data_IF_978266706687
#
_entry.id   IF_978266706687
#
_cell.length_a   1.000
_cell.length_b   1.000
_cell.length_c   1.000
_cell.angle_alpha   90.00
_cell.angle_beta   90.00
_cell.angle_gamma   90.00
#
_symmetry.space_group_name_H-M   'P 1'
#
loop_
_entity.id
_entity.type
_entity.pdbx_description
1 polymer ?
#
# COMPACT_ATOMS: atom_id res chain seq x y z
N UNK A 1 -31.65 -17.72 6.19
CA UNK A 1 -29.51 -18.42 6.47
C UNK A 1 -30.07 -19.42 5.49
N UNK A 2 -29.67 -19.57 4.22
CA UNK A 2 -29.41 -21.06 3.31
C UNK A 2 -28.53 -21.97 3.87
N UNK A 3 -27.99 -23.50 3.74
CA UNK A 3 -27.31 -23.80 4.42
C UNK A 3 -25.82 -23.80 4.06
N UNK A 4 -25.70 -23.44 2.61
CA UNK A 4 -24.58 -22.54 2.01
C UNK A 4 -24.03 -21.27 2.48
N UNK A 5 -25.15 -20.32 2.41
CA UNK A 5 -24.79 -19.33 3.13
C UNK A 5 -23.89 -19.55 4.63
N UNK A 6 -24.51 -20.15 4.97
CA UNK A 6 -23.71 -20.76 6.54
C UNK A 6 -22.70 -20.82 6.25
N UNK A 7 -22.33 -22.01 5.69
CA UNK A 7 -20.87 -22.68 5.26
C UNK A 7 -19.66 -21.98 4.36
N UNK A 8 -20.33 -20.89 3.85
CA UNK A 8 -19.17 -19.52 3.35
C UNK A 8 -19.09 -18.99 4.33
N UNK A 9 -20.07 -18.73 5.40
CA UNK A 9 -19.76 -17.38 6.48
C UNK A 9 -18.87 -18.45 7.58
N UNK A 10 -18.51 -19.19 7.62
CA UNK A 10 -17.89 -20.47 8.69
C UNK A 10 -16.77 -20.56 7.86
N UNK A 11 -16.51 -20.90 6.70
CA UNK A 11 -15.28 -20.92 6.11
C UNK A 11 -14.86 -19.39 5.90
N UNK A 12 -15.16 -18.34 5.27
CA UNK A 12 -14.57 -17.10 5.83
C UNK A 12 -14.41 -16.70 7.47
N UNK A 13 -14.63 -16.91 8.33
CA UNK A 13 -14.51 -16.96 9.83
C UNK A 13 -13.32 -17.42 10.11
N UNK A 14 -13.15 -18.60 9.75
CA UNK A 14 -11.98 -19.81 9.68
C UNK A 14 -11.01 -19.08 9.19
N UNK A 15 -10.87 -18.56 7.54
CA UNK A 15 -9.42 -17.68 7.37
C UNK A 15 -9.44 -16.14 7.85
N UNK A 16 -10.34 -15.90 8.66
CA UNK A 16 -9.94 -14.31 8.56
C UNK A 16 -8.92 -14.71 10.03
N UNK A 17 -9.77 -15.95 10.89
CA UNK A 17 -9.12 -16.70 12.27
C UNK A 17 -7.68 -16.68 12.16
N UNK A 18 -7.47 -17.43 10.97
CA UNK A 18 -5.71 -17.85 10.09
C UNK A 18 -5.12 -16.51 10.14
N UNK A 19 -5.65 -15.55 9.16
CA UNK A 19 -4.83 -14.81 8.84
C UNK A 19 -4.76 -13.80 10.01
N UNK A 20 -5.99 -13.33 11.02
CA UNK A 20 -5.01 -12.52 12.20
C UNK A 20 -4.37 -13.33 13.10
N UNK A 21 -4.04 -15.04 13.12
CA UNK A 21 -2.82 -15.65 13.69
C UNK A 21 -1.90 -15.41 13.00
N UNK A 22 -1.16 -15.00 11.84
CA UNK A 22 -0.50 -15.14 11.32
C UNK A 22 0.44 -13.46 11.26
N UNK A 23 -0.73 -12.63 11.04
CA UNK A 23 -0.55 -11.35 10.75
C UNK A 23 -0.43 -10.90 12.68
N UNK A 24 -0.88 -11.21 13.48
CA UNK A 24 -0.22 -10.88 14.85
C UNK A 24 0.74 -11.76 15.36
N UNK A 25 1.52 -12.73 14.86
CA UNK A 25 2.86 -13.32 15.07
C UNK A 25 3.53 -12.37 14.31
N UNK A 26 3.58 -12.19 13.17
CA UNK A 26 4.72 -11.27 12.36
C UNK A 26 4.83 -9.84 13.15
N UNK A 27 3.17 -9.26 13.51
CA UNK A 27 3.47 -7.92 14.01
C UNK A 27 3.90 -8.25 15.85
N UNK A 28 3.90 -9.12 16.60
CA UNK A 28 4.85 -9.52 17.79
C UNK A 28 6.29 -9.46 17.29
N UNK A 29 6.60 -9.81 16.51
CA UNK A 29 7.72 -10.19 16.09
C UNK A 29 8.14 -8.72 15.58
N UNK A 30 7.78 -8.02 14.98
CA UNK A 30 8.02 -6.54 15.03
C UNK A 30 7.90 -5.86 15.97
N UNK A 31 7.46 -6.01 16.74
CA UNK A 31 6.98 -5.51 18.26
C UNK A 31 7.70 -5.71 19.31
N UNK A 32 8.68 -7.31 19.13
CA UNK A 32 9.79 -7.47 20.03
C UNK A 32 11.01 -6.81 19.58
N UNK A 33 11.26 -6.41 18.09
CA UNK A 33 12.45 -5.80 17.79
C UNK A 33 12.65 -4.08 17.85
N UNK A 34 11.13 -3.80 18.65
CA UNK A 34 11.23 -2.15 18.90
C UNK A 34 10.56 -1.40 18.11
N UNK A 35 9.81 -2.12 16.55
CA UNK A 35 9.51 -1.41 15.65
C UNK A 35 7.91 -0.96 15.83
N UNK A 36 7.58 0.13 15.04
CA UNK A 36 6.28 1.15 15.21
C UNK A 36 5.90 0.96 13.84
N UNK A 37 4.51 1.20 13.80
CA UNK A 37 3.65 1.28 12.49
C UNK A 37 3.92 2.06 11.66
N UNK A 38 4.50 3.48 11.69
CA UNK A 38 4.62 4.71 11.41
C UNK A 38 6.13 4.28 11.14
N UNK A 39 7.29 3.82 11.81
CA UNK A 39 8.20 3.25 10.86
C UNK A 39 8.37 2.38 9.28
N UNK A 40 7.38 1.28 10.03
CA UNK A 40 7.12 0.77 8.84
C UNK A 40 7.11 1.40 7.63
N UNK A 41 5.51 2.17 7.88
CA UNK A 41 5.58 3.15 6.77
C UNK A 41 6.41 4.07 6.30
N UNK A 42 7.10 4.74 6.75
CA UNK A 42 8.54 4.89 6.72
C UNK A 42 9.78 3.97 5.90
N UNK A 43 9.77 2.98 6.28
CA UNK A 43 10.58 2.20 5.40
C UNK A 43 9.99 1.94 4.50
N UNK A 44 8.78 1.69 4.25
CA UNK A 44 8.14 1.96 2.72
C UNK A 44 8.56 2.53 1.75
N UNK A 45 8.66 4.05 2.29
CA UNK A 45 8.95 5.30 1.68
C UNK A 45 9.99 5.35 1.18
N UNK A 46 10.83 4.96 2.00
CA UNK A 46 12.18 4.63 1.96
C UNK A 46 12.73 3.74 0.67
N UNK A 47 12.09 2.26 0.45
CA UNK A 47 12.44 1.67 -0.08
C UNK A 47 11.44 1.46 -1.52
N UNK A 48 10.28 2.33 -1.88
CA UNK A 48 10.07 3.05 -3.06
C UNK A 48 10.84 3.51 -4.25
N UNK A 49 12.08 4.08 -3.29
CA UNK A 49 13.20 5.24 -4.27
C UNK A 49 14.07 3.83 -4.91
N UNK A 50 14.95 2.89 -4.17
CA UNK A 50 15.71 1.91 -5.26
C UNK A 50 14.09 0.78 -5.73
N UNK A 51 13.28 0.76 -5.47
CA UNK A 51 12.31 0.49 -6.40
C UNK A 51 12.32 1.07 -7.49
N UNK A 52 12.29 2.18 -7.61
CA UNK A 52 11.46 3.48 -8.70
C UNK A 52 13.26 3.14 -9.56
N UNK A 53 14.30 3.42 -8.72
CA UNK A 53 15.84 3.42 -9.91
C UNK A 53 15.78 1.88 -10.44
N UNK A 54 15.21 0.69 -9.84
CA UNK A 54 15.49 -0.14 -10.55
C UNK A 54 14.48 -0.44 -11.95
N UNK A 55 13.03 0.36 -11.95
CA UNK A 55 12.38 0.41 -13.06
C UNK A 55 12.13 1.60 -13.95
N UNK A 56 13.09 2.41 -13.51
CA UNK A 56 13.74 3.60 -14.21
C UNK A 56 14.95 2.79 -15.24
N UNK A 57 16.03 2.05 -14.57
CA UNK A 57 17.04 1.58 -15.15
C UNK A 57 16.52 0.78 -16.06
N UNK A 58 15.73 -0.42 -15.88
CA UNK A 58 14.88 -1.37 -16.59
C UNK A 58 14.62 -0.93 -18.22
N UNK A 59 14.25 0.50 -17.70
CA UNK A 59 13.95 1.08 -19.11
C UNK A 59 15.30 1.66 -19.93
N UNK A 60 15.97 2.05 -19.77
CA UNK A 60 17.55 2.02 -20.36
C UNK A 60 18.00 0.89 -20.71
N UNK A 61 17.70 -0.29 -20.42
CA UNK A 61 18.28 -1.46 -20.97
C UNK A 61 17.72 -2.34 -21.71
N UNK A 62 16.30 -1.79 -22.37
CA UNK A 62 15.62 -2.34 -23.36
C UNK A 62 16.04 -2.80 -24.47
N UNK A 63 16.79 -2.67 -24.99
CA UNK A 63 18.00 -3.64 -25.98
C UNK A 63 19.01 -4.99 -24.75
N UNK A 64 18.91 -4.76 -24.03
CA UNK A 64 19.80 -6.26 -23.04
C UNK A 64 18.70 -6.79 -22.40
N UNK A 65 18.21 -7.98 -22.82
CA UNK A 65 17.00 -8.44 -22.52
C UNK A 65 17.30 -9.46 -20.76
N UNK A 66 18.75 -9.75 -20.38
CA UNK A 66 18.81 -10.17 -19.27
C UNK A 66 19.16 -8.96 -18.23
N UNK A 67 19.38 -7.92 -18.64
CA UNK A 67 19.69 -6.64 -17.92
C UNK A 67 18.34 -5.99 -17.42
N UNK A 68 17.40 -6.12 -18.57
CA UNK A 68 15.92 -5.33 -18.34
C UNK A 68 14.69 -6.41 -17.61
N UNK A 69 15.40 -7.63 -17.63
CA UNK A 69 14.93 -8.74 -17.19
C UNK A 69 15.00 -8.55 -15.30
N UNK A 70 16.49 -8.66 -15.06
CA UNK A 70 17.52 -8.61 -13.60
C UNK A 70 16.61 -7.31 -12.98
N UNK A 71 16.60 -6.56 -13.51
CA UNK A 71 16.06 -4.79 -13.14
C UNK A 71 14.80 -4.31 -12.91
N UNK A 72 13.97 -5.59 -13.67
CA UNK A 72 11.81 -5.63 -13.70
C UNK A 72 11.90 -6.56 -12.25
N UNK A 73 12.85 -7.85 -12.52
CA UNK A 73 12.77 -8.60 -11.14
C UNK A 73 13.10 -8.18 -9.62
N UNK A 74 14.16 -6.78 -9.83
CA UNK A 74 14.40 -6.27 -8.77
C UNK A 74 13.23 -5.48 -8.19
N UNK A 75 12.63 -4.71 -9.00
CA UNK A 75 11.64 -4.00 -8.69
C UNK A 75 10.52 -4.16 -8.11
N UNK A 76 10.07 -5.26 -8.98
CA UNK A 76 8.76 -6.29 -8.53
C UNK A 76 9.06 -6.70 -6.97
N UNK A 77 9.68 -7.43 -6.72
CA UNK A 77 10.62 -7.89 -5.45
C UNK A 77 10.18 -6.76 -4.09
N UNK A 78 11.06 -5.36 -4.39
CA UNK A 78 11.09 -4.70 -3.70
C UNK A 78 9.43 -3.81 -3.56
N UNK A 79 8.72 -3.55 -4.77
CA UNK A 79 7.20 -3.61 -4.95
C UNK A 79 6.52 -4.43 -4.00
N UNK A 80 6.38 -5.50 -4.05
CA UNK A 80 5.74 -6.29 -3.15
C UNK A 80 6.37 -6.54 -1.81
N UNK A 81 7.30 -6.47 -1.67
CA UNK A 81 7.86 -5.63 -0.18
C UNK A 81 7.39 -4.99 0.08
N UNK A 82 7.43 -3.70 -0.40
CA UNK A 82 6.55 -2.32 0.14
C UNK A 82 5.03 -2.61 0.50
N UNK A 83 4.52 -3.40 -0.77
CA UNK A 83 2.83 -3.73 -0.36
C UNK A 83 3.17 -4.89 1.29
N UNK A 84 3.67 -5.82 1.51
CA UNK A 84 3.47 -6.62 2.50
C UNK A 84 3.62 -5.64 3.59
N UNK A 85 5.17 -4.03 3.39
CA UNK A 85 4.85 -3.39 5.13
C UNK A 85 4.02 -2.25 5.40
N UNK A 86 2.80 -2.07 3.93
CA UNK A 86 1.27 -1.95 4.23
C UNK A 86 0.67 -2.55 5.27
N UNK A 87 0.59 -4.17 5.04
CA UNK A 87 -0.54 -4.97 5.32
C UNK A 87 0.58 -5.30 6.99
N UNK A 88 1.65 -5.50 7.31
CA UNK A 88 2.18 -5.32 8.26
C UNK A 88 2.00 -4.52 9.15
N UNK A 89 2.34 -2.67 8.96
CA UNK A 89 1.84 -1.53 9.63
C UNK A 89 0.82 -1.54 10.26
N UNK A 90 -0.15 -1.82 9.91
CA UNK A 90 -1.75 -1.94 10.33
C UNK A 90 -1.77 -3.15 11.13
N UNK A 91 -1.44 -4.64 10.65
CA UNK A 91 -1.59 -5.45 11.84
C UNK A 91 -1.00 -5.04 12.93
N UNK A 92 0.39 -4.40 12.59
CA UNK A 92 1.34 -3.90 14.02
C UNK A 92 0.75 -2.93 14.93
N UNK A 93 -0.38 -1.85 14.65
CA UNK A 93 -1.07 -0.97 15.02
C UNK A 93 -1.96 -1.40 15.85
N UNK A 94 -2.76 -2.52 15.29
CA UNK A 94 -4.06 -3.30 15.94
C UNK A 94 -3.32 -4.19 17.06
N UNK A 95 -2.19 -4.85 16.96
CA UNK A 95 -1.74 -5.93 17.83
C UNK A 95 -1.07 -4.89 19.48
N UNK A 96 -0.46 -3.51 18.60
CA UNK A 96 0.22 -2.96 19.97
C UNK A 96 -1.26 -2.47 20.67
N UNK A 97 -2.13 -1.71 19.78
CA UNK A 97 -3.29 -1.24 20.67
C UNK A 97 -3.62 -2.35 21.57
N UNK A 98 -3.90 -3.65 21.17
CA UNK A 98 -4.78 -4.38 21.73
C UNK A 98 -4.30 -4.94 23.13
N UNK A 99 -2.57 -5.53 22.85
CA UNK A 99 -1.68 -5.39 23.67
C UNK A 99 -1.25 -4.95 24.82
N UNK A 100 -1.43 -3.58 24.55
CA UNK A 100 -0.78 -2.39 26.03
C UNK A 100 -2.10 -1.60 26.45
N UNK A 101 -3.31 -1.92 25.74
CA UNK A 101 -4.42 -1.02 25.99
C UNK A 101 -4.43 0.31 26.03
N UNK A 102 -3.57 0.49 24.44
CA UNK A 102 -3.34 2.09 24.35
C UNK A 102 -4.63 2.95 23.61
N UNK A 103 -4.64 4.09 24.66
CA UNK A 103 -5.90 4.92 24.14
C UNK A 103 -5.47 5.96 22.76
N UNK A 104 -6.34 5.93 21.87
CA UNK A 104 -5.88 7.14 20.44
C UNK A 104 -5.79 8.58 21.53
N UNK A 105 -4.07 8.86 21.02
CA UNK A 105 -3.75 9.77 21.50
C UNK A 105 -4.46 10.89 20.94
N UNK A 106 -4.95 12.07 21.87
CA UNK A 106 -5.45 13.47 21.31
C UNK A 106 -4.82 14.09 20.23
N UNK A 107 -5.30 14.85 19.64
CA UNK A 107 -4.62 16.00 18.43
C UNK A 107 -3.56 17.01 19.09
N UNK A 108 -3.94 17.17 20.43
CA UNK A 108 -2.84 18.09 20.72
C UNK A 108 -1.65 17.12 21.12
N UNK A 109 -1.80 16.19 21.90
CA UNK A 109 -0.67 15.68 22.24
C UNK A 109 0.70 15.46 21.40
N UNK A 110 0.11 14.53 19.76
CA UNK A 110 0.42 14.23 19.02
C UNK A 110 0.81 15.41 18.31
N UNK A 111 0.13 16.57 17.99
CA UNK A 111 0.91 17.93 17.80
C UNK A 111 2.13 18.35 18.56
N UNK A 112 2.04 18.13 19.99
CA UNK A 112 2.88 18.24 20.76
C UNK A 112 4.83 17.69 20.68
N UNK A 113 4.66 16.62 20.11
CA UNK A 113 5.70 15.36 19.46
C UNK A 113 6.80 15.93 18.40
N UNK A 114 7.45 15.62 18.41
CA UNK A 114 8.60 16.05 17.35
C UNK A 114 8.46 14.85 16.29
N UNK A 115 8.71 15.25 15.66
CA UNK A 115 8.42 14.20 13.63
C UNK A 115 9.34 12.77 14.46
N UNK A 116 10.53 12.81 15.36
CA UNK A 116 11.43 11.11 15.59
C UNK A 116 10.22 10.52 16.51
N UNK A 117 9.76 11.54 17.78
CA UNK A 117 8.85 10.65 18.70
C UNK A 117 7.58 10.17 17.73
N UNK A 118 6.77 11.10 17.01
CA UNK A 118 5.31 10.32 15.81
C UNK A 118 5.74 9.36 15.26
N UNK A 119 7.31 9.36 15.13
CA UNK A 119 7.69 7.90 14.03
C UNK A 119 7.84 6.86 14.90
N UNK A 120 7.98 6.94 16.50
CA UNK A 120 7.67 6.13 17.34
C UNK A 120 6.98 5.71 18.35
N UNK A 121 5.61 6.41 17.83
CA UNK A 121 4.09 6.34 18.21
C UNK A 121 3.88 4.61 18.39
N UNK A 122 3.20 3.53 19.06
CA UNK A 122 2.77 2.67 19.48
C UNK A 122 1.02 2.61 18.89
N UNK A 123 0.92 1.21 18.55
CA UNK A 123 -0.73 1.56 17.66
C UNK A 123 -1.40 2.76 16.99
N UNK A 124 -2.50 2.63 16.78
CA UNK A 124 -2.86 3.97 15.63
C UNK A 124 -2.22 5.45 16.25
N UNK A 125 -1.87 6.25 15.05
CA UNK A 125 -1.62 7.64 15.41
C UNK A 125 -2.42 8.58 14.07
N UNK A 126 -2.65 9.97 14.22
CA UNK A 126 -3.44 10.39 13.40
C UNK A 126 -2.37 11.11 12.35
N UNK A 127 -0.70 11.22 12.96
CA UNK A 127 0.06 10.72 12.07
C UNK A 127 0.30 9.87 10.59
N UNK A 128 0.06 8.91 11.34
CA UNK A 128 0.27 7.38 10.51
C UNK A 128 -1.02 7.63 9.79
N UNK A 129 -2.16 7.88 10.26
CA UNK A 129 -3.36 8.12 9.07
C UNK A 129 -2.90 9.16 7.78
N UNK A 130 -1.94 9.85 8.18
CA UNK A 130 -2.13 11.26 7.29
C UNK A 130 -0.66 10.22 6.68
N UNK A 131 0.58 9.47 6.68
CA UNK A 131 1.54 8.82 6.69
C UNK A 131 1.19 7.65 5.66
N UNK A 132 0.22 7.31 5.79
CA UNK A 132 -0.28 5.73 5.13
C UNK A 132 -0.28 6.78 3.80
N UNK A 133 -1.49 7.61 3.58
CA UNK A 133 -1.84 7.86 2.12
C UNK A 133 -0.81 8.52 1.45
N UNK A 134 -0.18 9.28 1.89
CA UNK A 134 1.60 9.84 1.29
C UNK A 134 2.19 8.25 1.02
N UNK A 135 2.81 7.10 1.37
CA UNK A 135 3.38 6.10 1.21
C UNK A 135 2.78 5.44 0.33
N UNK A 136 1.07 5.41 0.04
CA UNK A 136 0.79 5.01 -0.85
C UNK A 136 1.01 5.57 -2.31
N UNK A 137 0.94 7.04 -2.33
CA UNK A 137 1.27 7.92 -3.38
C UNK A 137 2.75 7.51 -3.93
N UNK A 138 3.67 7.63 -2.92
CA UNK A 138 4.65 7.30 -3.30
C UNK A 138 5.03 5.68 -3.90
N UNK A 139 4.45 4.96 -3.35
CA UNK A 139 4.73 3.49 -3.69
C UNK A 139 3.71 3.35 -5.68
N UNK A 140 2.52 3.99 -5.34
CA UNK A 140 2.22 4.02 -6.54
C UNK A 140 3.25 5.27 -7.97
N UNK A 141 3.58 6.52 -7.52
CA UNK A 141 4.70 7.29 -8.29
C UNK A 141 6.03 6.37 -8.60
N UNK A 142 6.54 5.35 -7.56
CA UNK A 142 7.50 4.51 -8.00
C UNK A 142 7.57 3.63 -8.83
N UNK A 143 6.19 2.77 -8.61
CA UNK A 143 6.26 1.82 -9.73
C UNK A 143 5.05 1.97 -10.30
N UNK A 144 4.14 2.19 -11.08
CA UNK A 144 2.95 2.85 -11.87
C UNK A 144 3.95 3.83 -13.15
N UNK A 145 4.15 4.70 -12.52
CA UNK A 145 4.83 6.07 -13.55
C UNK A 145 6.25 5.43 -14.24
N UNK A 146 7.05 4.58 -14.13
CA UNK A 146 8.09 3.96 -15.12
C UNK A 146 7.53 2.89 -15.63
N UNK A 147 6.68 1.99 -15.30
CA UNK A 147 5.95 0.75 -16.01
C UNK A 147 4.92 1.35 -16.99
N UNK A 148 4.18 2.41 -16.63
CA UNK A 148 3.30 3.15 -17.58
C UNK A 148 4.09 4.39 -18.63
N UNK A 149 5.57 4.43 -18.34
CA UNK A 149 6.12 5.66 -18.99
C UNK A 149 5.97 4.88 -20.68
N UNK A 150 6.37 3.60 -20.82
CA UNK A 150 6.90 3.43 -22.58
C UNK A 150 5.29 2.20 -22.91
N UNK A 151 4.08 2.31 -22.16
CA UNK A 151 2.95 1.32 -22.30
C UNK A 151 2.13 2.54 -22.32
N UNK A 152 1.74 3.33 -21.62
CA UNK A 152 0.48 4.29 -21.95
C UNK A 152 0.77 5.66 -22.64
N UNK A 153 -0.02 6.27 -22.42
CA UNK A 153 -0.38 7.15 -23.42
C UNK A 153 -0.02 8.20 -22.23
N UNK A 154 1.11 9.31 -21.89
CA UNK A 154 1.25 10.10 -21.52
C UNK A 154 0.22 11.36 -20.85
N UNK A 155 -0.86 11.29 -21.68
CA UNK A 155 -2.53 12.02 -20.83
C UNK A 155 -2.94 11.24 -20.11
N UNK A 156 -3.02 9.93 -20.73
CA UNK A 156 -3.31 8.76 -19.43
C UNK A 156 -2.56 8.45 -18.18
N UNK A 157 -1.75 8.55 -17.87
CA UNK A 157 -0.92 8.60 -17.09
C UNK A 157 -0.78 9.85 -16.02
N UNK A 158 -0.75 10.57 -16.85
CA UNK A 158 -0.75 12.09 -16.04
C UNK A 158 -2.26 12.63 -15.07
N UNK A 159 -3.18 11.94 -16.26
CA UNK A 159 -4.50 11.39 -15.75
C UNK A 159 -4.73 10.74 -14.63
N UNK A 160 -4.60 9.44 -14.63
CA UNK A 160 -4.53 8.33 -13.62
C UNK A 160 -3.70 9.05 -12.03
N UNK A 161 -3.07 10.25 -12.53
CA UNK A 161 -1.84 10.71 -10.95
C UNK A 161 -2.72 11.41 -10.68
N UNK A 162 -3.31 12.38 -11.49
CA UNK A 162 -4.31 13.82 -11.08
C UNK A 162 -5.62 12.94 -10.34
N UNK A 163 -6.04 12.19 -10.85
CA UNK A 163 -7.40 11.49 -9.98
C UNK A 163 -6.61 10.36 -8.33
N UNK A 164 -5.90 10.07 -8.54
CA UNK A 164 -5.32 9.38 -7.60
C UNK A 164 -4.84 10.34 -6.26
N UNK A 165 -4.42 11.06 -7.07
CA UNK A 165 -4.14 12.32 -5.73
C UNK A 165 -5.37 13.12 -5.53
N UNK A 166 -6.25 13.45 -6.20
CA UNK A 166 -7.40 13.77 -5.85
C UNK A 166 -8.54 13.17 -5.01
N UNK A 167 -8.61 11.48 -5.46
CA UNK A 167 -8.87 10.66 -4.32
C UNK A 167 -8.44 10.73 -3.14
N UNK A 168 -7.10 10.89 -2.83
CA UNK A 168 -6.33 10.98 -1.75
C UNK A 168 -6.66 12.80 -0.74
N UNK A 169 -7.12 13.85 -1.53
CA UNK A 169 -7.31 14.71 -0.75
C UNK A 169 -8.74 15.00 -0.67
N UNK A 170 -10.10 14.13 -1.00
CA UNK A 170 -10.85 13.72 -0.67
C UNK A 170 -10.83 12.84 0.23
N UNK A 171 -9.74 12.06 0.52
CA UNK A 171 -9.46 11.56 2.10
C UNK A 171 -9.08 12.17 3.17
N UNK A 172 -9.04 13.16 2.52
CA UNK A 172 -8.38 14.22 3.82
C UNK A 172 -9.62 14.79 4.55
N UNK A 173 -9.85 14.46 5.98
CA UNK A 173 -10.54 14.73 7.09
C UNK A 173 -10.87 16.58 6.77
N UNK A 174 -9.92 16.68 6.74
CA UNK A 174 -10.50 18.58 6.35
C UNK A 174 -11.39 18.55 5.62
N UNK A 175 -11.35 18.74 4.15
CA UNK A 175 -11.35 18.30 3.11
C UNK A 175 -12.79 17.48 2.93
N UNK A 176 -13.16 16.71 3.98
CA UNK A 176 -14.72 15.66 4.12
C UNK A 176 -15.32 16.55 4.94
N UNK A 177 -14.69 17.35 5.85
CA UNK A 177 -15.53 18.34 6.34
C UNK A 177 -15.84 19.19 6.30
N UNK A 178 -15.52 19.72 5.00
CA UNK A 178 -15.35 20.85 4.20
C UNK A 178 -16.82 20.58 3.22
N UNK A 179 -16.35 19.26 2.75
CA UNK A 179 -17.40 19.12 1.58
C UNK A 179 -19.14 17.96 2.25
N UNK A 180 -18.99 18.69 3.81
CA UNK A 180 -20.38 17.68 4.34
C UNK A 180 -20.31 16.02 4.35
N UNK A 181 -19.08 15.49 3.88
CA UNK A 181 -18.98 13.88 3.70
C UNK A 181 -19.64 13.34 4.64
N UNK A 182 -20.52 12.77 5.05
CA UNK A 182 -20.85 12.02 6.45
C UNK A 182 -20.70 10.61 6.37
N UNK A 183 -19.48 9.84 6.19
CA UNK A 183 -19.03 8.44 6.50
C UNK A 183 -17.57 8.41 6.84
N UNK A 184 -17.35 7.41 7.57
CA UNK A 184 -16.78 6.83 8.35
C UNK A 184 -16.23 5.59 7.15
N UNK A 185 -15.07 6.28 5.91
CA UNK A 185 -14.53 5.19 4.98
C UNK A 185 -13.55 4.29 5.89
N UNK A 186 -14.97 3.21 6.57
CA UNK A 186 -14.09 1.54 7.18
C UNK A 186 -13.49 1.62 5.29
N UNK A 187 -12.44 0.49 5.44
CA UNK A 187 -12.18 -0.33 4.57
C UNK A 187 -12.55 -1.75 4.89
N UNK A 188 -13.49 -1.95 4.20
CA UNK A 188 -14.65 -2.68 3.56
C UNK A 188 -13.42 -4.13 3.35
N UNK A 189 -13.81 -5.38 3.55
CA UNK A 189 -12.80 -6.57 3.02
C UNK A 189 -12.52 -6.47 1.59
N UNK A 190 -13.55 -5.79 0.95
CA UNK A 190 -13.68 -5.40 -0.67
C UNK A 190 -12.07 -4.45 -0.78
N UNK A 191 -11.91 -3.59 -0.28
CA UNK A 191 -10.79 -2.90 -0.29
C UNK A 191 -9.39 -4.02 -0.12
N UNK A 192 -9.42 -4.62 0.87
CA UNK A 192 -8.18 -5.72 1.15
C UNK A 192 -7.66 -6.16 -0.22
N UNK A 193 -8.95 -7.04 -0.47
CA UNK A 193 -8.61 -7.80 -2.14
C UNK A 193 -8.36 -7.22 -3.06
N UNK A 194 -9.13 -5.51 -3.55
CA UNK A 194 -8.24 -5.02 -4.19
C UNK A 194 -7.02 -4.75 -4.07
N UNK A 195 -6.22 -4.13 -3.39
CA UNK A 195 -4.85 -3.86 -2.86
C UNK A 195 -3.86 -5.78 -3.37
N UNK A 196 -4.61 -6.88 -2.97
CA UNK A 196 -3.94 -7.82 -3.38
C UNK A 196 -4.08 -7.51 -4.99
N UNK A 197 -4.70 -7.33 -5.52
CA UNK A 197 -4.82 -7.48 -7.17
C UNK A 197 -4.46 -6.52 -8.12
N UNK A 198 -4.02 -5.33 -6.99
CA UNK A 198 -3.43 -4.44 -8.01
C UNK A 198 -1.50 -4.67 -7.69
N UNK A 199 -1.96 -5.38 -6.23
CA UNK A 199 0.05 -5.85 -6.11
C UNK A 199 0.79 -7.28 -7.24
N UNK A 200 -0.47 -7.43 -7.80
CA UNK A 200 -0.97 -8.79 -8.88
C UNK A 200 -0.63 -8.70 -10.18
N UNK A 201 -1.34 -7.57 -10.53
CA UNK A 201 -1.36 -6.95 -11.79
C UNK A 201 -0.07 -6.32 -12.20
N UNK A 202 0.21 -5.36 -11.18
CA UNK A 202 1.58 -4.67 -11.24
C UNK A 202 2.82 -5.57 -11.53
N UNK A 203 2.64 -6.38 -10.36
CA UNK A 203 3.85 -7.84 -10.47
C UNK A 203 3.67 -8.11 -12.00
N UNK A 204 2.86 -8.53 -12.19
CA UNK A 204 2.65 -9.07 -13.53
C UNK A 204 3.01 -8.13 -14.78
N UNK A 205 2.46 -7.21 -14.78
CA UNK A 205 2.91 -6.13 -15.71
C UNK A 205 4.21 -6.33 -16.00
N UNK A 206 5.46 -5.62 -14.75
CA UNK A 206 6.43 -5.85 -14.80
C UNK A 206 7.41 -7.03 -15.62
N UNK A 207 6.59 -8.37 -15.46
CA UNK A 207 7.30 -9.45 -15.68
C UNK A 207 7.10 -9.68 -17.04
N UNK A 208 5.83 -8.99 -17.87
CA UNK A 208 5.87 -8.70 -19.66
C UNK A 208 6.35 -8.20 -20.19
N UNK A 209 6.81 -8.87 -21.53
CA UNK A 209 7.59 -8.10 -22.42
C UNK A 209 7.15 -7.03 -23.18
N UNK A 210 7.87 -5.85 -23.52
CA UNK A 210 7.35 -5.20 -24.50
C UNK A 210 6.23 -5.17 -25.42
N UNK A 211 4.88 -4.91 -25.80
CA UNK A 211 4.31 -5.43 -26.83
C UNK A 211 2.81 -4.99 -26.35
N UNK A 212 1.68 -5.40 -27.97
CA UNK A 212 0.68 -5.08 -27.43
C UNK A 212 -0.34 -5.33 -26.60
N UNK A 213 0.01 -6.80 -25.57
CA UNK A 213 -0.53 -6.86 -24.34
C UNK A 213 0.02 -6.57 -23.29
N UNK A 214 1.33 -6.12 -23.43
CA UNK A 214 1.70 -5.17 -22.09
C UNK A 214 1.05 -3.92 -22.34
N UNK A 215 0.39 -3.34 -23.33
CA UNK A 215 -0.66 -1.88 -23.29
C UNK A 215 -1.41 -2.31 -22.56
N UNK A 216 -2.36 -3.51 -23.07
CA UNK A 216 -3.45 -3.76 -22.76
C UNK A 216 -3.53 -3.91 -20.91
N UNK A 217 -2.91 -4.67 -20.69
CA UNK A 217 -2.15 -4.95 -19.02
C UNK A 217 -2.15 -3.87 -18.03
N UNK A 218 -1.73 -2.50 -18.71
CA UNK A 218 -1.15 -1.35 -18.01
C UNK A 218 -2.40 -0.76 -18.32
N UNK A 219 -3.57 -0.76 -19.25
CA UNK A 219 -4.42 0.14 -19.16
C UNK A 219 -5.85 -0.64 -18.13
N UNK A 220 -5.93 -1.91 -17.86
CA UNK A 220 -6.59 -2.78 -16.94
C UNK A 220 -5.87 -2.10 -15.69
N UNK A 221 -4.48 -2.00 -15.43
CA UNK A 221 -3.52 -2.23 -14.22
C UNK A 221 -4.16 -0.47 -13.31
N UNK A 222 -3.96 0.45 -14.71
CA UNK A 222 -4.34 1.46 -14.04
C UNK A 222 -6.03 2.14 -13.82
N UNK A 223 -6.52 1.15 -14.51
CA UNK A 223 -8.19 1.41 -14.11
C UNK A 223 -8.45 0.38 -12.57
N UNK A 224 -7.79 -0.42 -12.10
CA UNK A 224 -7.67 -0.60 -10.71
C UNK A 224 -7.23 -0.30 -9.59
N UNK A 225 -6.14 0.51 -9.86
CA UNK A 225 -5.48 1.24 -9.09
C UNK A 225 -6.45 2.36 -8.64
#
# INVERSE_FOLDING_TARGET
MDQDEQKVADLLEDQDMVDRKFADRVAGWFDSIGTTPNRLTMWRIVLSFPMCLCFALALSYTDRPLIWFFYHVCGIVLYIWCALLDFFDGSLARYQTRTYDIKEHSEDEERALSFWQKLNLRGSSKFGAILDPFSDKTLYFGAIFPLGWTTLNHFVLFGSLAIAILLTAIRFRAIRKALNLVGKGAANRIGKYKIWIEVVATAALGLLPTGTFKIYASNISVGIA
#
